data_IF_730781081630
#
_entry.id   IF_730781081630
#
_cell.length_a   1.000
_cell.length_b   1.000
_cell.length_c   1.000
_cell.angle_alpha   90.00
_cell.angle_beta   90.00
_cell.angle_gamma   90.00
#
_symmetry.space_group_name_H-M   'P 1'
#
loop_
_entity.id
_entity.type
_entity.pdbx_description
1 polymer ?
#
# COMPACT_ATOMS: atom_id res chain seq x y z
N UNK A 1 -13.04 17.76 12.79
CA UNK A 1 -13.74 16.90 13.89
C UNK A 1 -14.48 16.11 12.50
N UNK A 2 -14.60 14.82 12.30
CA UNK A 2 -14.95 14.13 11.03
C UNK A 2 -16.67 14.43 11.13
N UNK A 3 -17.19 14.57 9.81
CA UNK A 3 -18.59 14.80 9.49
C UNK A 3 -19.39 13.57 9.26
N UNK A 4 -20.58 13.27 9.17
CA UNK A 4 -21.62 12.39 8.82
C UNK A 4 -20.94 11.43 7.56
N UNK A 5 -20.23 10.65 7.20
CA UNK A 5 -19.62 10.58 5.19
C UNK A 5 -18.05 10.70 5.36
N UNK A 6 -17.53 10.82 6.39
CA UNK A 6 -16.48 10.89 6.61
C UNK A 6 -15.68 9.34 6.72
N UNK A 7 -15.49 8.85 5.99
CA UNK A 7 -14.39 7.87 6.33
C UNK A 7 -13.19 7.60 6.29
N UNK A 8 -12.90 7.85 7.47
CA UNK A 8 -11.23 7.84 7.34
C UNK A 8 -10.65 6.22 7.52
N UNK A 9 -10.23 6.13 6.27
CA UNK A 9 -9.55 4.72 6.39
C UNK A 9 -8.26 4.76 6.32
N UNK A 10 -7.75 4.66 8.03
CA UNK A 10 -6.34 4.58 8.82
C UNK A 10 -5.83 3.68 8.39
N UNK A 11 -4.60 3.85 7.02
CA UNK A 11 -3.35 2.23 7.06
C UNK A 11 -4.35 1.05 6.78
N UNK A 12 -5.22 1.15 5.53
CA UNK A 12 -5.67 -0.09 4.76
C UNK A 12 -6.00 0.46 3.38
N UNK A 13 -4.64 -0.13 2.80
CA UNK A 13 -4.97 0.56 0.83
C UNK A 13 -5.72 0.07 0.45
N UNK A 14 -6.11 -1.70 0.56
CA UNK A 14 -7.25 -2.36 -0.13
C UNK A 14 -8.53 -1.69 0.25
N UNK A 15 -9.09 -0.82 1.04
CA UNK A 15 -9.84 0.25 1.45
C UNK A 15 -10.56 1.13 0.22
N UNK A 16 -9.37 1.79 -0.83
CA UNK A 16 -9.47 2.16 -1.82
C UNK A 16 -9.97 1.11 -2.59
N UNK A 17 -9.78 0.13 -3.33
CA UNK A 17 -10.32 -1.26 -3.87
C UNK A 17 -12.02 -1.37 -3.25
N UNK A 18 -11.90 -1.36 -2.03
CA UNK A 18 -13.58 -1.41 -1.69
C UNK A 18 -14.45 -0.24 -1.85
N UNK A 19 -13.57 1.00 -2.10
CA UNK A 19 -14.51 2.44 -2.26
C UNK A 19 -14.92 2.06 -4.00
N UNK A 20 -14.18 1.63 -4.55
CA UNK A 20 -14.00 1.11 -6.15
C UNK A 20 -15.32 0.66 -6.55
N UNK A 21 -15.40 -0.30 -5.35
CA UNK A 21 -16.72 -1.53 -5.99
C UNK A 21 -17.85 -0.46 -5.06
N UNK A 22 -17.80 -0.22 -4.13
CA UNK A 22 -18.79 0.32 -3.43
C UNK A 22 -19.26 1.46 -4.45
N UNK A 23 -18.85 2.24 -5.16
CA UNK A 23 -19.22 3.02 -6.22
C UNK A 23 -19.61 2.71 -7.45
N UNK A 24 -19.20 1.44 -7.81
CA UNK A 24 -19.94 0.73 -8.66
C UNK A 24 -20.99 0.27 -8.92
N UNK A 25 -21.39 0.33 -7.38
CA UNK A 25 -23.01 0.04 -6.85
C UNK A 25 -23.80 1.15 -7.08
N UNK A 26 -23.32 1.85 -6.67
CA UNK A 26 -24.16 3.02 -6.40
C UNK A 26 -23.61 4.31 -7.70
N UNK A 27 -22.85 4.19 -7.74
CA UNK A 27 -22.71 5.44 -9.08
C UNK A 27 -21.48 4.74 -10.31
N UNK A 28 -21.97 3.39 -11.41
CA UNK A 28 -21.58 3.29 -12.11
C UNK A 28 -20.48 3.92 -13.20
N UNK A 29 -21.52 5.13 -13.36
CA UNK A 29 -20.79 6.02 -14.44
C UNK A 29 -19.83 7.10 -13.83
N UNK A 30 -19.56 6.88 -12.76
CA UNK A 30 -18.43 7.35 -11.86
C UNK A 30 -17.04 6.54 -11.40
N UNK A 31 -17.36 5.58 -12.18
CA UNK A 31 -15.65 4.29 -11.56
C UNK A 31 -15.31 4.58 -12.49
N UNK A 32 -14.89 5.25 -13.55
CA UNK A 32 -13.61 5.14 -14.62
C UNK A 32 -12.61 6.29 -13.81
N UNK A 33 -13.70 7.63 -13.79
CA UNK A 33 -12.81 8.59 -12.52
C UNK A 33 -12.68 8.50 -11.09
N UNK A 34 -13.29 7.15 -10.90
CA UNK A 34 -12.65 7.08 -9.63
C UNK A 34 -11.35 6.29 -9.77
N UNK A 35 -11.61 5.37 -10.63
CA UNK A 35 -10.45 4.43 -10.54
C UNK A 35 -8.66 5.11 -11.14
N UNK A 36 -9.07 6.46 -12.06
CA UNK A 36 -8.07 7.10 -12.16
C UNK A 36 -7.47 7.73 -11.17
N UNK A 37 -8.33 8.30 -10.49
CA UNK A 37 -7.87 8.62 -9.14
C UNK A 37 -7.43 7.76 -7.83
N UNK A 38 -7.60 6.76 -7.34
CA UNK A 38 -6.94 5.75 -6.60
C UNK A 38 -5.55 5.29 -7.94
N UNK A 39 -5.68 4.96 -8.86
CA UNK A 39 -4.57 4.52 -9.47
C UNK A 39 -3.60 5.82 -9.31
N UNK A 40 -3.78 6.86 -9.57
CA UNK A 40 -3.07 8.45 -9.30
C UNK A 40 -2.52 8.60 -7.63
N UNK A 41 -3.17 7.96 -6.92
CA UNK A 41 -3.15 7.87 -5.47
C UNK A 41 -2.40 6.67 -5.37
N UNK A 42 -2.16 5.92 -5.75
CA UNK A 42 -1.40 4.60 -5.66
C UNK A 42 -0.95 3.90 -4.37
N UNK A 43 -2.34 3.90 -3.55
CA UNK A 43 -1.53 3.03 -2.20
C UNK A 43 -0.79 3.26 -1.55
N UNK A 44 -0.59 2.14 -0.75
CA UNK A 44 0.71 2.01 0.09
C UNK A 44 1.70 2.66 -0.52
N UNK A 45 2.35 3.21 0.26
CA UNK A 45 3.48 5.13 0.33
C UNK A 45 5.23 4.66 0.98
N UNK A 46 5.02 3.32 1.50
CA UNK A 46 6.67 3.07 2.04
C UNK A 46 7.49 2.85 1.45
N UNK A 47 8.51 3.73 1.68
CA UNK A 47 9.58 3.71 1.06
C UNK A 47 9.48 4.40 -0.47
N UNK A 48 8.80 5.06 -0.56
CA UNK A 48 8.61 6.03 -1.60
C UNK A 48 8.19 7.34 -1.15
N UNK A 49 6.83 7.41 -0.33
CA UNK A 49 5.84 9.06 0.03
C UNK A 49 5.94 9.28 1.47
N UNK A 50 6.51 8.13 2.19
CA UNK A 50 6.13 7.96 3.42
C UNK A 50 7.88 7.58 4.54
N UNK A 51 8.20 7.94 5.26
CA UNK A 51 9.39 8.02 5.90
C UNK A 51 9.27 8.27 7.35
N UNK A 52 9.56 7.57 8.39
CA UNK A 52 10.29 8.05 9.33
C UNK A 52 11.65 8.20 9.74
N UNK A 53 11.69 9.16 11.06
CA UNK A 53 13.15 8.98 11.73
C UNK A 53 12.67 9.14 13.45
N UNK A 54 13.46 7.89 13.99
CA UNK A 54 12.77 7.67 15.21
C UNK A 54 13.36 8.92 15.99
N UNK A 55 13.26 8.81 17.50
CA UNK A 55 13.76 9.98 18.62
C UNK A 55 15.52 9.39 18.50
N UNK A 56 16.19 8.17 18.06
CA UNK A 56 16.95 7.38 17.75
C UNK A 56 18.03 8.41 16.93
N UNK A 57 17.20 8.38 15.90
CA UNK A 57 18.15 9.29 14.37
C UNK A 57 17.82 7.87 13.19
N UNK A 58 17.06 6.62 14.05
CA UNK A 58 17.03 5.75 13.01
C UNK A 58 16.04 6.02 11.59
N UNK A 59 16.27 5.86 10.63
CA UNK A 59 15.46 6.33 9.31
C UNK A 59 14.92 4.64 9.09
N UNK A 60 13.48 4.89 9.53
CA UNK A 60 12.46 3.83 8.50
C UNK A 60 12.09 3.39 7.38
N UNK A 61 11.13 2.86 6.80
CA UNK A 61 10.20 2.88 5.57
C UNK A 61 9.03 3.57 5.89
N UNK A 62 8.38 3.21 6.83
CA UNK A 62 6.97 3.19 7.16
C UNK A 62 7.34 4.10 8.46
N UNK A 63 5.86 4.78 9.02
CA UNK A 63 5.64 5.32 10.39
C UNK A 63 5.78 4.02 11.05
N UNK A 64 5.13 2.98 11.13
CA UNK A 64 5.25 1.70 11.88
C UNK A 64 5.92 0.71 11.82
N UNK A 65 6.88 0.79 10.98
CA UNK A 65 7.90 -0.55 10.94
C UNK A 65 9.39 -0.02 11.67
N UNK A 66 9.17 0.11 13.08
CA UNK A 66 10.05 0.34 14.17
C UNK A 66 11.11 -0.86 14.23
N UNK A 67 11.23 -2.80 13.26
CA UNK A 67 11.60 -3.58 13.37
C UNK A 67 12.78 -3.39 12.26
N UNK A 68 12.68 -2.17 11.80
CA UNK A 68 13.94 -2.08 10.22
C UNK A 68 14.52 -0.46 10.26
N UNK A 69 15.50 -0.70 10.54
CA UNK A 69 16.46 0.46 10.13
C UNK A 69 16.97 0.51 8.81
N UNK A 70 17.09 1.55 8.49
CA UNK A 70 17.83 1.54 6.97
C UNK A 70 19.17 2.63 7.19
N UNK A 71 19.49 3.22 8.50
CA UNK A 71 20.58 3.38 8.92
C UNK A 71 19.86 4.84 9.90
N UNK A 72 21.54 5.87 10.42
CA UNK A 72 21.09 6.54 11.31
C UNK A 72 21.76 8.18 10.68
N UNK A 73 20.70 9.35 10.81
CA UNK A 73 20.88 10.43 10.38
C UNK A 73 21.91 11.12 11.07
N UNK A 74 22.46 10.74 11.90
CA UNK A 74 23.87 11.09 13.25
C UNK A 74 25.31 10.50 11.87
N UNK A 75 24.51 9.61 11.41
CA UNK A 75 26.19 8.91 10.46
C UNK A 75 26.17 9.36 9.17
N UNK A 76 24.97 9.55 8.25
CA UNK A 76 24.50 9.73 6.97
C UNK A 76 23.74 10.52 6.62
N UNK A 77 23.71 11.52 5.57
CA UNK A 77 22.76 12.90 5.16
C UNK A 77 21.58 11.53 4.91
N UNK A 78 20.42 12.04 5.36
CA UNK A 78 19.01 11.53 5.25
C UNK A 78 18.51 11.60 3.92
N UNK A 79 19.07 12.16 2.88
CA UNK A 79 18.71 12.22 1.64
C UNK A 79 19.95 11.18 1.22
N UNK A 80 20.62 10.68 1.60
CA UNK A 80 21.45 9.69 1.11
C UNK A 80 20.86 8.56 1.23
N UNK A 81 20.97 8.12 2.72
CA UNK A 81 19.99 6.99 3.25
C UNK A 81 18.89 6.88 2.40
N UNK A 82 17.86 7.59 2.19
CA UNK A 82 16.70 7.40 1.58
C UNK A 82 16.88 7.14 -0.06
N UNK A 83 17.86 7.57 -0.36
CA UNK A 83 18.05 7.46 -2.02
C UNK A 83 18.56 6.24 -2.18
N UNK A 84 19.54 5.24 -1.13
CA UNK A 84 19.94 4.37 -1.10
C UNK A 84 19.30 3.36 -1.85
N UNK A 85 19.51 2.37 -3.14
CA UNK A 85 19.42 1.16 -3.49
C UNK A 85 19.89 0.67 -3.74
N UNK A 86 21.50 0.38 -3.02
CA UNK A 86 21.91 -0.66 -2.48
C UNK A 86 21.49 -1.66 -1.77
N UNK A 87 20.30 -1.37 -0.67
CA UNK A 87 19.28 -2.11 0.11
C UNK A 87 18.14 -2.32 -0.56
N UNK A 88 18.24 -3.86 -0.66
CA UNK A 88 17.46 -4.99 -1.16
C UNK A 88 15.83 -4.35 -0.59
N UNK A 89 15.33 -4.21 0.75
CA UNK A 89 14.25 -3.56 0.82
C UNK A 89 14.35 -2.39 -0.05
N UNK A 90 14.79 -1.18 0.05
CA UNK A 90 14.34 -0.10 -0.72
C UNK A 90 14.09 -0.13 -2.36
N UNK A 91 15.01 -0.91 -2.83
CA UNK A 91 14.74 -1.07 -4.78
C UNK A 91 13.54 -1.86 -4.36
N UNK A 92 13.32 -3.01 -3.75
CA UNK A 92 11.86 -3.64 -4.19
C UNK A 92 10.77 -2.95 -3.61
N UNK A 93 11.00 -1.56 -2.62
CA UNK A 93 9.87 -0.43 -2.15
C UNK A 93 10.10 0.26 -3.47
N UNK A 94 10.70 0.80 -4.06
CA UNK A 94 10.55 1.74 -5.20
C UNK A 94 10.09 1.43 -6.36
N UNK A 95 10.54 0.14 -6.44
CA UNK A 95 9.74 -0.92 -7.89
C UNK A 95 8.47 -0.68 -8.13
N UNK A 96 8.41 -0.63 -9.56
CA UNK A 96 6.89 -0.08 -10.10
C UNK A 96 6.49 -1.49 -11.38
N UNK A 97 5.79 -2.36 -11.27
CA UNK A 97 5.12 -2.71 -9.95
C UNK A 97 5.89 -3.10 -8.48
N UNK A 98 5.50 -2.97 -7.28
CA UNK A 98 6.25 -4.06 -6.74
C UNK A 98 6.47 -5.72 -6.63
N UNK A 99 7.60 -6.05 -6.34
CA UNK A 99 7.55 -8.08 -6.41
C UNK A 99 6.84 -8.03 -5.22
N UNK A 100 5.27 -8.47 -5.32
CA UNK A 100 4.32 -9.01 -4.74
C UNK A 100 4.32 -10.17 -4.53
N UNK A 101 4.14 -10.76 -3.88
CA UNK A 101 3.47 -13.03 -3.36
C UNK A 101 2.14 -12.56 -3.30
N UNK A 102 2.41 -14.59 -3.75
CA UNK A 102 0.71 -14.78 -2.87
C UNK A 102 0.30 -14.43 -3.99
N UNK A 103 -1.58 -14.18 -3.42
CA UNK A 103 -2.50 -13.37 -4.05
C UNK A 103 -2.17 -12.23 -4.37
N UNK A 104 -1.69 -11.25 -3.91
CA UNK A 104 -1.04 -9.55 -4.34
C UNK A 104 -0.44 -10.04 -5.63
N UNK A 105 0.16 -11.19 -6.01
CA UNK A 105 1.21 -11.70 -7.31
C UNK A 105 0.33 -11.54 -8.76
N UNK A 106 -1.00 -11.91 -8.52
CA UNK A 106 -1.52 -11.63 -9.91
C UNK A 106 -3.42 -11.12 -9.28
N UNK A 107 -3.04 -10.26 -8.62
CA UNK A 107 -4.16 -9.16 -7.64
C UNK A 107 -4.34 -7.73 -9.09
N UNK A 108 -5.72 -7.74 -9.59
CA UNK A 108 -5.87 -6.87 -10.95
C UNK A 108 -5.90 -5.61 -9.88
N UNK A 109 -6.02 -5.14 -8.88
CA UNK A 109 -5.61 -4.12 -8.06
C UNK A 109 -4.50 -3.54 -7.56
N UNK A 110 -3.50 -3.80 -7.65
CA UNK A 110 -2.33 -3.80 -7.12
C UNK A 110 -1.91 -2.06 -7.62
N UNK A 111 -2.31 -1.68 -8.60
CA UNK A 111 -1.84 -0.57 -9.16
C UNK A 111 -2.73 1.03 -8.20
N UNK A 112 -3.30 0.44 -7.53
CA UNK A 112 -4.87 1.24 -6.55
C UNK A 112 -3.96 0.49 -5.37
N UNK A 113 -4.12 -0.33 -4.49
CA UNK A 113 -3.34 -0.89 -3.11
C UNK A 113 -2.43 -1.01 -3.12
N UNK A 114 -1.00 -0.80 -4.15
CA UNK A 114 0.26 -1.74 -3.75
C UNK A 114 0.76 -2.48 -2.81
N UNK A 115 0.11 -3.34 -2.81
CA UNK A 115 -0.79 -4.49 -1.57
C UNK A 115 -0.57 -4.00 -0.23
N UNK A 116 -1.46 -3.06 -0.13
CA UNK A 116 -1.85 -2.65 1.76
C UNK A 116 0.12 -3.03 2.23
N UNK A 117 -0.24 -2.73 3.44
CA UNK A 117 0.83 -2.84 4.80
C UNK A 117 1.94 -3.64 4.69
N UNK A 118 2.89 -3.01 4.14
CA UNK A 118 4.11 -3.98 4.01
C UNK A 118 4.91 -3.82 5.60
N UNK A 119 4.36 -3.31 6.51
CA UNK A 119 5.13 -3.27 8.09
C UNK A 119 4.24 -4.44 8.72
N UNK A 120 3.02 -4.63 8.23
CA UNK A 120 1.87 -5.74 8.85
C UNK A 120 2.62 -7.49 8.27
N UNK A 121 2.40 -7.72 6.78
CA UNK A 121 3.47 -8.17 6.21
C UNK A 121 4.57 -9.13 6.84
N UNK A 122 5.50 -8.10 6.85
CA UNK A 122 6.42 -8.25 7.59
C UNK A 122 5.89 -9.02 8.96
N UNK A 123 5.39 -8.09 9.42
CA UNK A 123 5.21 -8.59 11.31
C UNK A 123 4.98 -9.67 11.23
N UNK A 124 4.00 -10.07 10.51
CA UNK A 124 3.42 -11.59 10.37
C UNK A 124 4.14 -12.81 10.06
N UNK A 125 5.05 -12.59 8.84
CA UNK A 125 5.64 -13.50 8.04
C UNK A 125 7.00 -13.78 7.86
N UNK A 126 7.76 -12.13 7.96
CA UNK A 126 9.19 -11.94 8.10
C UNK A 126 9.54 -11.82 6.67
N UNK A 127 8.76 -11.92 5.85
CA UNK A 127 8.78 -11.20 4.34
C UNK A 127 7.65 -9.81 3.51
N UNK A 128 8.66 -9.09 3.70
CA UNK A 128 7.70 -7.24 3.19
C UNK A 128 7.16 -7.56 1.91
N UNK A 129 6.67 -8.98 1.04
CA UNK A 129 6.26 -8.94 -0.31
C UNK A 129 5.47 -10.04 -0.47
N UNK A 130 5.48 -11.05 1.27
CA UNK A 130 4.22 -11.50 1.37
C UNK A 130 2.73 -10.86 0.80
N UNK A 131 1.71 -11.58 1.41
CA UNK A 131 0.20 -10.73 1.14
C UNK A 131 0.06 -10.22 2.73
N UNK A 132 -0.72 -9.11 2.77
CA UNK A 132 -1.02 -8.55 3.91
C UNK A 132 -1.86 -9.06 4.34
N UNK A 133 -2.32 -9.80 6.07
CA UNK A 133 -2.91 -10.44 6.33
C UNK A 133 -4.33 -9.30 6.91
N UNK A 134 -4.16 -8.36 6.69
CA UNK A 134 -5.41 -7.05 6.84
C UNK A 134 -5.96 -7.09 5.55
N UNK A 135 -5.50 -7.73 4.34
CA UNK A 135 -6.62 -7.74 3.31
C UNK A 135 -8.26 -8.66 3.55
N UNK A 136 -8.97 -7.78 2.90
CA UNK A 136 -10.09 -8.68 3.41
C UNK A 136 -10.87 -8.75 2.29
N UNK A 137 -10.80 -8.12 0.95
CA UNK A 137 -10.91 -8.59 -0.36
C UNK A 137 -10.59 -10.04 -0.82
N UNK A 138 -11.80 -10.96 -1.12
CA UNK A 138 -11.64 -12.39 -2.08
C UNK A 138 -10.74 -12.37 -3.26
N UNK A 139 -10.87 -13.91 -3.19
CA UNK A 139 -10.04 -13.99 -4.88
C UNK A 139 -10.95 -13.48 -5.61
N UNK A 140 -12.34 -13.77 -5.94
CA UNK A 140 -13.12 -13.01 -6.84
C UNK A 140 -12.79 -11.72 -7.27
N UNK A 141 -12.91 -10.81 -5.79
CA UNK A 141 -12.63 -9.50 -6.37
C UNK A 141 -11.29 -9.16 -6.92
N UNK A 142 -10.04 -9.87 -6.21
CA UNK A 142 -8.84 -9.29 -6.36
C UNK A 142 -8.83 -10.15 -7.92
N UNK A 143 -9.69 -10.60 -8.63
CA UNK A 143 -9.37 -11.21 -9.90
C UNK A 143 -10.28 -10.30 -11.28
N UNK A 144 -11.37 -9.97 -10.54
CA UNK A 144 -11.91 -8.86 -11.31
C UNK A 144 -11.97 -7.28 -11.33
N UNK A 145 -12.51 -6.79 -12.80
CA UNK A 145 -12.53 -5.69 -12.67
C UNK A 145 -13.85 -5.40 -11.71
N UNK A 146 -14.49 -4.04 -10.94
CA UNK A 146 -15.64 -3.78 -10.80
C UNK A 146 -16.58 -3.78 -11.69
N UNK A 147 -17.68 -4.44 -12.38
CA UNK A 147 -18.63 -4.37 -13.07
C UNK A 147 -19.76 -4.92 -12.66
N UNK A 148 -20.71 -4.84 -12.92
CA UNK A 148 -22.55 -4.92 -12.51
C UNK A 148 -22.65 -6.47 -12.42
N UNK A 149 -21.88 -7.20 -13.22
CA UNK A 149 -21.96 -8.37 -13.64
C UNK A 149 -21.14 -9.42 -12.52
N UNK A 150 -20.03 -8.86 -12.10
CA UNK A 150 -19.50 -10.02 -10.97
C UNK A 150 -19.62 -9.50 -9.89
N UNK A 151 -20.83 -9.54 -9.50
CA UNK A 151 -20.66 -8.55 -7.87
C UNK A 151 -22.71 -9.74 -7.38
N UNK A 152 -22.66 -10.87 -7.87
CA UNK A 152 -23.38 -11.86 -7.67
C UNK A 152 -23.01 -12.32 -6.02
#
# INVERSE_FOLDING_TARGET
QGSAGDFVTGNNDADGVFLLYWIARQWPERVADMRERLVNWGGNATGVGVANIDNLGNVHPDTMWWQLSLGNVRERPFGEIWADRSHPLMRGLAARPRPLQGRCATCLHRDICNGNTRARAYAVSGNPWAQDPGCYLSDAEISAQPNLETMT
#
